data_IF_913416904790
#
_entry.id   IF_913416904790
#
_cell.length_a   1.000
_cell.length_b   1.000
_cell.length_c   1.000
_cell.angle_alpha   90.00
_cell.angle_beta   90.00
_cell.angle_gamma   90.00
#
_symmetry.space_group_name_H-M   'P 1'
#
loop_
_entity.id
_entity.type
_entity.pdbx_description
1 polymer ?
#
# COMPACT_ATOMS: atom_id res chain seq x y z
N UNK A 1 -22.86 4.79 41.93
CA UNK A 1 -24.14 4.25 41.76
C UNK A 1 -24.41 2.77 41.27
N UNK A 2 -23.13 2.00 40.84
CA UNK A 2 -23.46 0.66 40.10
C UNK A 2 -23.39 -0.61 41.24
N UNK A 3 -22.64 -0.12 42.47
CA UNK A 3 -22.51 -1.52 43.04
C UNK A 3 -23.65 -1.50 44.16
N UNK A 4 -24.48 -0.34 44.35
CA UNK A 4 -25.99 -0.52 45.54
C UNK A 4 -26.71 -0.89 44.11
N UNK A 5 -26.94 -0.85 42.96
CA UNK A 5 -27.62 -1.80 41.90
C UNK A 5 -27.11 -3.05 42.28
N UNK A 6 -25.92 -3.10 41.97
CA UNK A 6 -25.93 -4.73 42.18
C UNK A 6 -26.09 -5.67 43.23
N UNK A 7 -26.26 -5.04 44.88
CA UNK A 7 -26.32 -5.72 45.88
C UNK A 7 -27.84 -6.16 45.85
N UNK A 8 -28.50 -4.72 45.09
CA UNK A 8 -30.40 -4.51 45.24
C UNK A 8 -30.71 -5.70 44.09
N UNK A 9 -29.83 -6.03 42.99
CA UNK A 9 -30.74 -7.13 41.99
C UNK A 9 -30.16 -8.04 42.96
N UNK A 10 -29.22 -8.66 43.32
CA UNK A 10 -28.63 -9.93 43.96
C UNK A 10 -29.78 -10.59 44.86
N UNK A 11 -30.17 -9.71 45.94
CA UNK A 11 -30.80 -9.58 46.77
C UNK A 11 -32.60 -9.43 46.14
N UNK A 12 -32.50 -9.21 45.70
CA UNK A 12 -34.24 -8.81 44.87
C UNK A 12 -35.25 -10.17 44.64
N UNK A 13 -34.14 -11.38 43.99
CA UNK A 13 -34.76 -12.86 44.03
C UNK A 13 -34.89 -13.59 45.51
N UNK A 14 -34.00 -13.37 45.77
CA UNK A 14 -33.63 -13.87 47.69
C UNK A 14 -35.63 -13.45 48.03
N UNK A 15 -35.10 -11.92 48.29
CA UNK A 15 -36.72 -11.53 48.56
C UNK A 15 -37.73 -11.37 48.41
N UNK A 16 -38.09 -12.01 46.61
CA UNK A 16 -39.71 -12.26 46.25
C UNK A 16 -39.67 -13.90 47.12
N UNK A 17 -38.86 -14.78 47.18
CA UNK A 17 -39.27 -15.97 47.77
C UNK A 17 -39.10 -16.12 48.89
N UNK A 18 -38.53 -15.39 49.87
CA UNK A 18 -38.46 -15.07 51.41
C UNK A 18 -40.14 -15.30 52.17
N UNK A 19 -40.29 -16.04 53.47
CA UNK A 19 -41.15 -15.42 53.95
C UNK A 19 -41.32 -14.46 54.44
N UNK A 20 -42.70 -14.06 55.30
CA UNK A 20 -42.58 -12.64 56.19
C UNK A 20 -41.30 -12.12 57.28
N UNK A 21 -40.70 -13.30 57.61
CA UNK A 21 -39.58 -13.28 58.46
C UNK A 21 -38.22 -12.82 57.56
N UNK A 22 -38.06 -13.96 56.16
CA UNK A 22 -37.13 -13.71 55.27
C UNK A 22 -37.01 -12.39 55.01
N UNK A 23 -38.01 -11.99 54.57
CA UNK A 23 -38.52 -10.88 53.97
C UNK A 23 -38.00 -9.34 54.71
N UNK A 24 -38.44 -9.35 56.14
CA UNK A 24 -37.90 -8.52 57.47
C UNK A 24 -36.16 -8.54 57.07
N UNK A 25 -36.12 -9.61 57.08
CA UNK A 25 -34.20 -9.73 57.20
C UNK A 25 -33.45 -8.87 56.01
N UNK A 26 -33.87 -9.57 54.79
CA UNK A 26 -33.30 -9.05 53.92
C UNK A 26 -33.42 -7.65 53.92
N UNK A 27 -35.03 -7.28 53.95
CA UNK A 27 -34.80 -5.54 54.17
C UNK A 27 -34.30 -4.86 55.00
N UNK A 28 -33.93 -4.99 56.14
CA UNK A 28 -32.71 -4.77 57.80
C UNK A 28 -31.12 -4.90 56.61
N UNK A 29 -30.92 -5.67 56.38
CA UNK A 29 -29.65 -5.75 55.51
C UNK A 29 -29.52 -4.91 54.72
N UNK A 30 -30.73 -4.91 54.13
CA UNK A 30 -30.12 -3.88 52.44
C UNK A 30 -30.52 -2.19 53.63
N UNK A 31 -31.04 -1.96 54.32
CA UNK A 31 -31.44 -0.61 54.88
C UNK A 31 -29.91 -0.60 55.61
N UNK A 32 -29.25 -1.44 56.66
CA UNK A 32 -27.73 -1.51 57.05
C UNK A 32 -27.08 -1.09 56.15
N UNK A 33 -26.55 -1.42 54.74
CA UNK A 33 -25.64 -1.39 53.37
C UNK A 33 -25.84 -0.51 53.12
N UNK A 34 -26.92 0.29 52.97
CA UNK A 34 -27.36 0.92 51.81
C UNK A 34 -27.62 2.65 52.38
N UNK A 35 -27.93 2.39 54.20
CA UNK A 35 -28.30 3.76 54.45
C UNK A 35 -30.00 4.49 54.14
N UNK A 36 -30.42 3.68 53.14
CA UNK A 36 -31.90 3.53 52.89
C UNK A 36 -32.89 3.63 53.52
N UNK A 37 -33.82 4.87 53.52
CA UNK A 37 -35.27 4.09 53.75
C UNK A 37 -35.96 3.10 54.21
N UNK A 38 -36.57 2.74 54.75
CA UNK A 38 -37.24 0.83 55.04
C UNK A 38 -38.04 0.87 53.64
N UNK A 39 -38.97 1.91 53.50
CA UNK A 39 -40.08 1.63 52.39
C UNK A 39 -39.31 1.93 50.99
N UNK A 40 -37.98 2.81 50.49
CA UNK A 40 -37.36 2.75 49.61
C UNK A 40 -36.81 1.46 48.89
N UNK A 41 -35.87 1.01 49.91
CA UNK A 41 -35.17 -0.09 49.88
C UNK A 41 -36.43 -1.29 49.47
N UNK A 42 -37.60 -1.68 50.29
CA UNK A 42 -38.93 -2.24 49.55
C UNK A 42 -39.01 -1.65 48.18
N UNK A 43 -39.28 -0.76 47.82
CA UNK A 43 -39.43 -0.13 46.16
C UNK A 43 -38.82 -0.40 45.53
N UNK A 44 -37.44 -0.46 45.50
CA UNK A 44 -35.95 -0.71 44.74
C UNK A 44 -35.90 -2.50 44.68
N UNK A 45 -36.00 -3.15 45.32
CA UNK A 45 -36.21 -4.63 45.40
C UNK A 45 -37.32 -5.59 44.52
N UNK A 46 -38.59 -4.45 44.26
CA UNK A 46 -39.37 -4.90 43.61
C UNK A 46 -39.14 -4.32 41.78
N UNK A 47 -38.62 -2.92 42.46
CA UNK A 47 -38.43 -2.68 40.81
C UNK A 47 -37.02 -2.95 40.05
N UNK A 48 -36.25 -3.58 41.19
CA UNK A 48 -34.72 -4.37 40.57
C UNK A 48 -35.32 -5.77 39.53
N UNK A 49 -36.36 -6.20 39.95
CA UNK A 49 -36.95 -7.46 38.76
C UNK A 49 -37.83 -6.96 37.95
N UNK A 50 -38.11 -6.06 37.76
CA UNK A 50 -39.19 -5.54 36.79
C UNK A 50 -38.16 -5.18 35.16
N UNK A 51 -38.42 -5.77 34.49
CA UNK A 51 -37.11 -5.68 33.01
C UNK A 51 -37.97 -4.25 32.88
N UNK A 52 -36.69 -3.23 32.80
CA UNK A 52 -37.20 -1.35 32.30
C UNK A 52 -37.22 -1.63 30.61
N UNK A 53 -38.04 -1.61 30.27
CA UNK A 53 -38.01 -1.55 28.83
C UNK A 53 -37.07 -0.62 28.25
N UNK A 54 -35.90 -0.59 27.82
CA UNK A 54 -35.13 0.54 27.08
C UNK A 54 -34.96 0.28 25.97
N UNK A 55 -36.06 1.82 25.87
CA UNK A 55 -36.81 2.52 24.70
C UNK A 55 -35.58 3.15 23.94
N UNK A 56 -35.12 2.30 22.65
CA UNK A 56 -33.92 2.89 21.61
C UNK A 56 -33.92 3.93 21.63
N UNK A 57 -32.86 4.91 21.34
CA UNK A 57 -32.43 5.41 21.14
C UNK A 57 -32.67 5.91 19.61
N UNK A 58 -33.19 7.28 19.41
CA UNK A 58 -33.57 7.36 17.80
C UNK A 58 -32.22 7.44 17.11
N UNK A 59 -31.88 6.53 16.27
CA UNK A 59 -30.65 6.30 15.64
C UNK A 59 -30.25 7.76 15.17
N UNK A 60 -28.66 8.02 15.32
CA UNK A 60 -28.17 9.20 14.51
C UNK A 60 -28.76 9.37 13.04
N UNK A 61 -29.22 10.64 12.35
CA UNK A 61 -29.70 10.33 10.73
C UNK A 61 -28.67 10.03 10.18
N UNK A 62 -28.65 9.08 9.40
CA UNK A 62 -27.27 8.55 8.67
C UNK A 62 -27.09 10.19 7.00
N UNK A 63 -26.34 10.82 7.45
CA UNK A 63 -25.66 11.64 6.22
C UNK A 63 -25.19 10.65 5.43
N UNK A 64 -24.56 9.63 5.32
CA UNK A 64 -24.45 9.13 3.79
C UNK A 64 -24.93 7.42 3.68
N UNK A 65 -26.66 7.98 2.91
CA UNK A 65 -27.33 6.64 2.54
C UNK A 65 -26.69 5.54 1.68
N UNK A 66 -27.52 4.70 2.00
CA UNK A 66 -26.74 3.42 0.84
C UNK A 66 -26.81 3.96 -0.42
N UNK A 67 -27.89 4.92 -1.02
CA UNK A 67 -27.81 4.98 -2.92
C UNK A 67 -26.00 6.10 -2.97
N UNK A 68 -25.35 6.70 -1.87
CA UNK A 68 -23.74 6.72 -2.37
C UNK A 68 -22.66 5.39 -2.32
N UNK A 69 -22.98 4.39 -2.20
CA UNK A 69 -22.41 2.93 -1.89
C UNK A 69 -21.85 3.15 -3.59
N UNK A 70 -22.51 2.69 -4.41
CA UNK A 70 -22.40 2.70 -6.01
C UNK A 70 -21.81 3.47 -6.39
N UNK A 71 -21.65 4.81 -6.44
CA UNK A 71 -20.72 5.78 -6.72
C UNK A 71 -19.86 5.84 -5.96
N UNK A 72 -19.59 5.75 -4.86
CA UNK A 72 -18.33 5.60 -4.44
C UNK A 72 -17.68 4.26 -4.63
N UNK A 73 -18.43 2.98 -4.85
CA UNK A 73 -17.30 2.24 -5.12
C UNK A 73 -16.95 2.50 -6.77
N UNK A 74 -17.73 2.93 -7.68
CA UNK A 74 -17.37 3.24 -8.80
C UNK A 74 -15.94 4.22 -9.06
N UNK A 75 -15.69 5.12 -8.18
CA UNK A 75 -14.60 6.24 -7.56
C UNK A 75 -13.50 5.62 -7.00
N UNK A 76 -14.08 4.12 -6.62
CA UNK A 76 -12.73 2.75 -5.82
C UNK A 76 -12.05 2.48 -6.40
N UNK A 77 -13.01 2.05 -7.39
CA UNK A 77 -12.46 1.26 -8.86
C UNK A 77 -11.63 2.14 -9.88
N UNK A 78 -12.05 2.65 -10.04
CA UNK A 78 -11.08 3.94 -10.94
C UNK A 78 -9.58 3.80 -10.94
N UNK A 79 -9.63 4.35 -9.24
CA UNK A 79 -8.10 4.37 -8.61
C UNK A 79 -7.39 3.00 -8.13
N UNK A 80 -8.27 2.13 -8.90
CA UNK A 80 -7.57 0.54 -8.44
C UNK A 80 -7.79 0.27 -6.63
N UNK A 81 -9.11 0.40 -6.23
CA UNK A 81 -9.26 -0.60 -4.85
C UNK A 81 -8.55 0.51 -3.97
N UNK A 82 -7.91 1.80 -3.78
CA UNK A 82 -7.31 2.22 -2.94
C UNK A 82 -7.81 2.51 -1.41
N UNK A 83 -7.04 2.55 -0.24
CA UNK A 83 -7.56 2.43 1.16
C UNK A 83 -8.11 3.78 1.38
N UNK A 84 -9.14 4.05 2.05
CA UNK A 84 -10.11 5.39 1.99
C UNK A 84 -9.37 6.89 2.33
N UNK A 85 -7.86 6.49 2.65
CA UNK A 85 -6.72 8.02 3.31
C UNK A 85 -6.35 8.08 1.44
N UNK A 86 -6.04 7.81 1.00
CA UNK A 86 -5.85 7.86 -0.68
C UNK A 86 -7.30 8.36 -1.32
N UNK A 87 -8.43 7.51 -1.30
CA UNK A 87 -8.99 7.63 -2.16
C UNK A 87 -10.11 9.34 -1.65
N UNK A 88 -10.26 9.59 -0.33
CA UNK A 88 -10.72 10.93 0.51
C UNK A 88 -10.15 12.19 -0.37
N UNK A 89 -9.08 12.40 -0.10
CA UNK A 89 -8.18 13.60 -1.04
C UNK A 89 -8.60 13.32 -2.67
N UNK A 90 -9.00 12.36 -2.88
CA UNK A 90 -8.93 12.53 -4.67
C UNK A 90 -10.24 12.60 -5.05
N UNK A 91 -11.49 12.53 -4.08
CA UNK A 91 -12.78 12.76 -4.59
C UNK A 91 -13.17 13.92 -4.88
N UNK A 92 -12.62 15.19 -4.94
CA UNK A 92 -12.83 16.61 -4.91
C UNK A 92 -12.26 16.35 -6.63
N UNK A 93 -11.28 15.62 -7.08
CA UNK A 93 -11.02 15.78 -8.38
C UNK A 93 -11.91 15.26 -9.18
N UNK A 94 -11.56 13.86 -8.66
CA UNK A 94 -12.18 12.65 -9.58
C UNK A 94 -13.54 12.47 -9.98
N UNK A 95 -14.42 13.15 -8.95
CA UNK A 95 -16.13 13.20 -9.46
C UNK A 95 -16.65 14.58 -9.80
N UNK A 96 -16.13 15.55 -10.45
CA UNK A 96 -15.95 16.19 -11.48
C UNK A 96 -15.82 15.75 -12.45
N UNK A 97 -14.91 15.15 -12.88
CA UNK A 97 -14.04 14.33 -13.82
C UNK A 97 -15.42 13.71 -14.64
N UNK A 98 -15.20 12.69 -13.61
CA UNK A 98 -16.15 11.38 -13.94
C UNK A 98 -17.19 11.73 -14.27
N UNK A 99 -18.25 13.39 -13.43
CA UNK A 99 -19.55 13.53 -14.21
C UNK A 99 -19.29 14.32 -15.35
N UNK A 100 -18.04 14.62 -15.76
CA UNK A 100 -17.48 15.97 -17.21
C UNK A 100 -17.87 14.96 -18.15
N UNK A 101 -17.43 13.71 -17.87
CA UNK A 101 -16.97 12.39 -18.85
C UNK A 101 -18.66 11.44 -18.78
N UNK A 102 -19.63 11.38 -18.13
CA UNK A 102 -20.95 11.23 -18.37
C UNK A 102 -20.88 9.62 -18.14
N UNK A 103 -19.32 8.91 -17.51
CA UNK A 103 -19.15 7.99 -16.59
C UNK A 103 -19.95 8.03 -15.02
N UNK A 104 -20.26 9.19 -14.67
CA UNK A 104 -20.69 9.36 -13.11
C UNK A 104 -22.30 10.26 -12.96
N UNK A 105 -23.49 8.77 -12.95
CA UNK A 105 -24.56 10.12 -12.94
C UNK A 105 -25.13 10.02 -11.79
N UNK A 106 -24.77 11.21 -11.04
CA UNK A 106 -25.33 11.28 -10.10
C UNK A 106 -25.89 12.95 -9.38
N UNK A 107 -26.71 13.10 -8.28
CA UNK A 107 -26.80 14.60 -8.44
C UNK A 107 -26.20 15.53 -8.00
N UNK A 108 -26.29 16.89 -7.84
CA UNK A 108 -25.27 17.49 -7.02
C UNK A 108 -25.09 17.81 -5.31
N UNK A 109 -25.96 17.05 -5.48
CA UNK A 109 -26.38 16.66 -3.33
C UNK A 109 -25.56 15.57 -3.11
N UNK A 110 -25.55 14.22 -4.06
CA UNK A 110 -24.56 13.69 -3.90
C UNK A 110 -23.11 13.53 -4.23
N UNK A 111 -22.83 14.29 -5.42
CA UNK A 111 -21.34 14.39 -5.98
C UNK A 111 -20.91 14.97 -4.20
N UNK A 112 -21.19 16.43 -3.77
CA UNK A 112 -21.23 17.51 -2.96
C UNK A 112 -21.02 16.84 -1.20
N UNK A 113 -21.62 15.11 -0.97
CA UNK A 113 -21.75 14.05 0.09
C UNK A 113 -20.53 13.23 0.00
N UNK A 114 -20.38 12.61 -1.98
CA UNK A 114 -19.09 11.95 -1.62
C UNK A 114 -18.00 12.72 -1.41
N UNK A 115 -17.92 13.98 -2.21
CA UNK A 115 -16.30 14.73 -2.44
C UNK A 115 -15.87 15.09 -0.61
N UNK A 116 -17.26 15.20 0.24
CA UNK A 116 -16.80 15.85 1.86
C UNK A 116 -16.77 14.61 2.77
N UNK A 117 -16.72 13.05 2.19
CA UNK A 117 -16.62 11.92 2.64
C UNK A 117 -15.22 12.07 3.64
N UNK A 118 -15.19 11.54 4.70
CA UNK A 118 -14.01 11.14 5.05
C UNK A 118 -13.37 9.83 5.23
N UNK A 119 -12.20 9.73 5.35
CA UNK A 119 -11.69 8.24 4.89
C UNK A 119 -12.18 7.31 5.59
N UNK A 120 -12.26 7.24 7.28
CA UNK A 120 -12.59 6.40 7.80
C UNK A 120 -14.19 5.53 7.44
N UNK A 121 -14.97 6.58 7.03
CA UNK A 121 -16.53 6.55 6.39
C UNK A 121 -16.53 5.84 5.31
N UNK A 122 -15.69 5.99 3.97
CA UNK A 122 -15.20 5.77 3.01
C UNK A 122 -15.03 4.21 3.61
N UNK A 123 -13.65 4.22 4.58
CA UNK A 123 -13.33 2.60 4.33
C UNK A 123 -14.11 1.56 5.47
N UNK A 124 -15.22 1.94 5.80
CA UNK A 124 -16.43 1.23 6.62
C UNK A 124 -17.90 0.57 5.64
N UNK A 125 -17.42 1.96 4.56
CA UNK A 125 -18.59 1.35 3.66
C UNK A 125 -18.34 0.86 2.46
N UNK A 126 -16.60 0.64 2.02
CA UNK A 126 -16.32 -0.14 1.41
C UNK A 126 -15.65 -1.98 1.95
N UNK A 127 -15.84 -1.73 3.20
CA UNK A 127 -15.44 -3.07 3.81
C UNK A 127 -15.98 -4.17 3.03
N UNK A 128 -16.74 -4.68 2.75
CA UNK A 128 -17.61 -5.57 2.21
C UNK A 128 -16.83 -5.73 0.52
N UNK A 129 -16.82 -4.61 0.05
CA UNK A 129 -16.65 -4.61 -1.47
C UNK A 129 -15.22 -4.86 -0.96
N UNK A 130 -14.38 -4.65 -0.04
CA UNK A 130 -13.00 -5.08 -0.06
C UNK A 130 -12.68 -6.38 0.12
N UNK A 131 -13.86 -6.81 1.18
CA UNK A 131 -13.79 -8.10 1.13
C UNK A 131 -13.32 -9.38 0.05
N UNK A 132 -14.53 -8.72 -0.70
CA UNK A 132 -14.99 -9.64 -2.17
C UNK A 132 -14.02 -10.00 -2.97
N UNK A 133 -12.70 -8.54 -2.98
CA UNK A 133 -11.50 -8.63 -3.75
C UNK A 133 -9.96 -9.71 -3.56
N UNK A 134 -10.02 -10.15 -2.29
CA UNK A 134 -9.12 -10.48 -1.41
C UNK A 134 -8.68 -12.05 -1.33
N UNK A 135 -8.51 -13.30 -2.73
CA UNK A 135 -8.11 -14.45 -2.24
C UNK A 135 -6.46 -14.38 -1.67
N UNK A 136 -6.34 -15.03 -0.46
CA UNK A 136 -4.76 -15.11 0.08
C UNK A 136 -3.72 -16.36 -1.00
N UNK A 137 -2.48 -15.78 -0.85
CA UNK A 137 -1.68 -16.52 -1.74
C UNK A 137 -0.73 -17.03 -0.51
N UNK A 138 0.10 -17.75 -1.07
CA UNK A 138 1.86 -18.22 -0.22
C UNK A 138 3.17 -17.82 -0.78
N UNK A 139 4.14 -17.73 -0.01
CA UNK A 139 5.34 -16.94 -1.13
C UNK A 139 6.38 -18.01 -0.72
N UNK A 140 7.30 -18.48 -1.58
CA UNK A 140 8.39 -18.98 -1.86
C UNK A 140 9.75 -18.66 -2.66
N UNK A 141 10.76 -18.01 -1.62
CA UNK A 141 12.42 -17.85 -2.37
C UNK A 141 13.04 -18.41 -1.66
N UNK A 142 13.90 -18.70 -2.55
CA UNK A 142 15.11 -19.37 -2.01
C UNK A 142 16.67 -18.55 -1.98
N UNK A 143 17.44 -18.25 -0.66
CA UNK A 143 18.60 -17.54 -0.74
C UNK A 143 19.68 -18.23 -1.63
N UNK A 144 20.56 -17.09 -2.12
CA UNK A 144 21.74 -17.48 -2.82
C UNK A 144 23.27 -17.06 -1.85
N UNK A 145 23.82 -17.93 -2.44
CA UNK A 145 25.03 -18.13 -0.90
C UNK A 145 26.27 -17.50 -1.85
N UNK A 146 26.19 -16.97 -3.33
CA UNK A 146 27.59 -16.67 -3.76
C UNK A 146 27.74 -15.17 -3.93
N UNK A 147 29.26 -14.70 -3.73
CA UNK A 147 29.42 -13.07 -3.47
C UNK A 147 29.34 -12.39 -2.75
N UNK A 148 28.24 -12.99 -1.75
CA UNK A 148 27.92 -12.02 -0.45
C UNK A 148 28.97 -11.17 0.29
N UNK A 149 30.07 -11.90 0.25
CA UNK A 149 31.27 -10.68 0.82
C UNK A 149 31.75 -9.99 0.65
N UNK A 150 31.58 -9.56 -0.63
CA UNK A 150 31.81 -8.84 -1.68
C UNK A 150 30.53 -7.20 -1.83
N UNK A 151 29.69 -8.05 -1.33
CA UNK A 151 28.49 -6.59 -1.56
C UNK A 151 27.85 -6.33 0.12
N UNK A 152 28.31 -5.41 0.26
CA UNK A 152 28.15 -4.63 1.66
C UNK A 152 26.62 -4.54 1.89
N UNK A 153 26.24 -4.95 3.04
CA UNK A 153 25.16 -4.75 4.08
C UNK A 153 24.22 -3.46 4.22
N UNK A 154 23.45 -2.96 3.46
CA UNK A 154 22.44 -1.54 3.59
C UNK A 154 22.81 -1.53 5.21
N UNK A 155 23.48 -0.12 5.13
CA UNK A 155 23.71 0.52 6.54
C UNK A 155 22.77 1.68 6.45
N UNK A 156 22.57 2.26 7.69
CA UNK A 156 21.70 3.75 7.26
C UNK A 156 22.15 4.92 7.22
N UNK A 157 23.22 4.54 7.17
CA UNK A 157 24.51 5.93 7.30
C UNK A 157 24.89 6.33 6.12
N UNK A 158 24.74 4.98 4.54
CA UNK A 158 24.74 5.21 3.04
C UNK A 158 23.72 5.52 2.36
N UNK A 159 22.13 5.74 3.08
CA UNK A 159 21.18 5.87 2.08
C UNK A 159 20.57 6.82 2.83
N UNK A 160 20.15 7.97 1.55
CA UNK A 160 19.49 9.24 2.49
C UNK A 160 17.83 8.84 1.79
N UNK A 161 16.95 8.63 2.75
CA UNK A 161 15.99 7.99 2.22
C UNK A 161 15.10 9.32 1.58
N UNK A 162 15.48 10.50 1.83
CA UNK A 162 14.69 11.91 1.66
C UNK A 162 15.30 11.97 -0.04
N UNK A 163 16.53 11.25 -0.87
CA UNK A 163 16.86 11.46 -1.89
C UNK A 163 16.42 11.04 -2.74
N UNK A 164 15.62 11.39 -4.04
CA UNK A 164 15.26 10.62 -4.94
C UNK A 164 16.24 9.62 -5.73
N UNK A 165 16.64 8.48 -6.12
CA UNK A 165 16.83 7.96 -7.13
C UNK A 165 17.99 6.74 -6.33
N UNK A 166 17.31 6.23 -4.58
CA UNK A 166 17.71 4.73 -3.88
C UNK A 166 16.38 4.10 -4.40
N UNK A 167 16.60 2.95 -4.96
CA UNK A 167 15.91 2.10 -5.30
C UNK A 167 15.96 0.67 -5.27
N UNK A 168 14.91 0.18 -4.26
CA UNK A 168 14.85 -1.21 -4.04
C UNK A 168 14.58 -1.73 -5.03
N UNK A 169 15.08 -3.48 -5.27
CA UNK A 169 14.83 -4.39 -6.58
C UNK A 169 14.06 -5.90 -5.80
N UNK A 170 13.36 -6.36 -7.05
CA UNK A 170 12.71 -7.85 -6.10
C UNK A 170 12.29 -8.55 -7.83
N UNK A 171 11.85 -9.61 -7.66
CA UNK A 171 11.89 -10.53 -8.62
C UNK A 171 10.32 -11.33 -8.39
N UNK A 172 9.51 -10.93 -9.23
CA UNK A 172 8.11 -11.66 -9.14
C UNK A 172 7.94 -13.02 -10.18
N UNK A 173 8.17 -14.16 -8.89
CA UNK A 173 8.16 -15.37 -10.72
C UNK A 173 6.48 -15.51 -10.75
N UNK A 174 6.17 -16.08 -12.24
CA UNK A 174 5.00 -16.51 -12.71
C UNK A 174 4.87 -17.91 -13.42
N UNK A 175 5.10 -18.72 -12.12
CA UNK A 175 5.17 -19.92 -11.84
C UNK A 175 3.79 -20.98 -12.05
N UNK A 176 2.41 -19.49 -11.61
CA UNK A 176 1.23 -20.38 -12.50
C UNK A 176 0.72 -21.58 -11.11
N UNK A 177 1.48 -21.75 -9.63
CA UNK A 177 1.47 -22.65 -8.89
C UNK A 177 2.64 -24.63 -9.28
N UNK A 178 3.17 -24.28 -10.34
CA UNK A 178 3.57 -25.25 -10.64
C UNK A 178 5.41 -24.88 -11.38
N UNK A 179 6.28 -24.59 -10.63
CA UNK A 179 8.08 -24.32 -10.62
C UNK A 179 8.69 -25.17 -11.45
N UNK A 180 7.65 -26.15 -12.19
CA UNK A 180 8.56 -26.70 -13.42
C UNK A 180 9.34 -26.02 -14.56
N UNK A 181 10.32 -26.12 -15.17
CA UNK A 181 10.68 -25.65 -16.52
C UNK A 181 10.83 -24.18 -15.86
N UNK A 182 10.89 -23.49 -17.31
CA UNK A 182 11.01 -21.77 -17.69
C UNK A 182 9.95 -21.03 -17.39
N UNK A 183 9.83 -19.65 -17.26
CA UNK A 183 8.78 -19.35 -16.54
C UNK A 183 9.20 -17.46 -16.54
N UNK A 184 8.52 -16.91 -16.79
CA UNK A 184 8.77 -15.18 -16.94
C UNK A 184 8.33 -15.00 -15.31
N UNK A 185 9.33 -14.08 -15.65
CA UNK A 185 9.83 -13.57 -13.94
C UNK A 185 9.53 -11.74 -14.00
N UNK A 186 8.99 -10.88 -13.40
CA UNK A 186 8.81 -9.61 -13.37
C UNK A 186 9.96 -9.03 -12.19
N UNK A 187 10.74 -7.84 -13.00
CA UNK A 187 11.44 -7.11 -12.01
C UNK A 187 10.61 -5.89 -11.55
N UNK A 188 10.10 -6.10 -10.48
CA UNK A 188 9.74 -4.27 -9.36
C UNK A 188 11.13 -3.94 -9.24
N UNK A 189 11.52 -2.40 -9.78
CA UNK A 189 12.07 -1.48 -8.75
C UNK A 189 11.35 -0.42 -8.42
N UNK A 190 11.84 -0.01 -7.64
CA UNK A 190 10.82 0.90 -6.56
C UNK A 190 11.70 2.01 -5.75
N UNK A 191 11.37 3.33 -6.21
CA UNK A 191 12.46 4.63 -5.46
C UNK A 191 12.02 4.11 -4.06
N UNK A 192 12.64 4.57 -2.95
CA UNK A 192 12.44 4.76 -1.74
C UNK A 192 11.70 5.90 -0.91
N UNK A 193 12.41 6.87 -1.92
CA UNK A 193 11.85 8.61 -1.47
C UNK A 193 10.27 8.86 -1.92
N UNK A 194 10.38 8.73 -3.11
CA UNK A 194 9.26 8.87 -4.14
C UNK A 194 8.16 7.49 -4.03
N UNK A 195 8.30 6.32 -3.91
CA UNK A 195 7.94 5.74 -4.14
C UNK A 195 7.25 5.21 -5.93
N UNK A 196 7.95 5.63 -6.64
CA UNK A 196 8.65 5.47 -8.43
C UNK A 196 8.46 4.08 -8.19
N UNK A 197 7.64 3.86 -9.02
CA UNK A 197 8.00 2.09 -9.65
C UNK A 197 7.52 1.93 -10.84
N UNK A 198 8.75 1.02 -11.57
CA UNK A 198 8.51 0.44 -12.55
C UNK A 198 8.95 -1.01 -12.85
N UNK A 199 8.12 -1.67 -13.87
CA UNK A 199 7.87 -3.19 -13.63
C UNK A 199 8.68 -3.46 -15.09
N UNK A 200 9.28 -4.46 -15.19
CA UNK A 200 9.52 -5.02 -16.40
C UNK A 200 9.87 -6.65 -16.59
N UNK A 201 9.12 -7.45 -17.16
CA UNK A 201 9.46 -9.00 -17.42
C UNK A 201 10.54 -9.22 -18.08
N UNK A 202 10.66 -10.59 -17.79
CA UNK A 202 12.07 -10.71 -18.56
C UNK A 202 11.71 -12.58 -18.55
N UNK A 203 12.05 -13.07 -19.65
CA UNK A 203 12.08 -14.62 -19.61
C UNK A 203 11.85 -15.87 -18.61
N UNK A 204 13.24 -15.29 -18.19
CA UNK A 204 13.28 -16.19 -16.86
C UNK A 204 14.02 -15.56 -15.57
N UNK A 205 14.51 -15.97 -14.45
CA UNK A 205 16.04 -14.98 -13.33
C UNK A 205 17.60 -15.57 -13.97
N UNK A 206 17.51 -15.79 -15.42
CA UNK A 206 19.37 -15.51 -15.64
C UNK A 206 19.39 -14.45 -15.45
N UNK A 207 20.96 -13.85 -15.04
CA UNK A 207 21.52 -12.42 -14.56
C UNK A 207 21.48 -11.71 -15.96
N UNK A 208 21.80 -12.26 -17.08
CA UNK A 208 21.49 -11.35 -18.44
C UNK A 208 20.38 -10.96 -18.68
N UNK A 209 19.63 -11.50 -18.82
CA UNK A 209 17.49 -11.35 -18.70
C UNK A 209 17.47 -9.60 -17.67
N UNK A 210 17.98 -10.44 -16.29
CA UNK A 210 17.27 -9.67 -14.88
C UNK A 210 18.92 -8.05 -15.28
N UNK A 211 19.88 -7.88 -16.02
CA UNK A 211 20.23 -6.83 -16.19
C UNK A 211 19.88 -6.34 -17.46
N UNK A 212 19.70 -6.41 -18.34
CA UNK A 212 19.10 -5.85 -19.54
C UNK A 212 17.47 -5.09 -18.91
N UNK A 213 17.00 -6.07 -18.08
CA UNK A 213 15.53 -5.12 -17.48
C UNK A 213 15.89 -4.26 -16.88
N UNK A 214 17.35 -4.55 -15.91
CA UNK A 214 17.51 -3.09 -15.29
C UNK A 214 17.70 -2.28 -15.77
N UNK A 215 18.96 -2.10 -16.85
CA UNK A 215 19.11 -1.28 -18.03
C UNK A 215 17.59 -0.38 -19.19
N UNK A 216 17.25 -1.26 -18.78
CA UNK A 216 15.73 -0.87 -19.82
C UNK A 216 15.19 0.59 -18.36
N UNK A 217 15.02 -0.23 -17.16
CA UNK A 217 14.21 0.46 -16.21
C UNK A 217 15.33 1.57 -15.54
N UNK A 218 16.52 1.89 -15.90
CA UNK A 218 17.42 2.67 -15.27
C UNK A 218 16.59 4.04 -16.72
N UNK A 219 16.66 3.68 -17.74
CA UNK A 219 16.75 4.86 -18.86
C UNK A 219 15.57 5.34 -18.80
N UNK A 220 14.25 4.19 -18.41
CA UNK A 220 13.24 5.25 -18.02
C UNK A 220 12.57 5.42 -17.05
N UNK A 221 13.47 5.81 -15.86
CA UNK A 221 13.13 6.33 -14.37
C UNK A 221 13.91 7.88 -14.95
N UNK A 222 12.65 9.09 -13.96
CA UNK A 222 12.52 10.14 -14.90
C UNK A 222 14.23 10.85 -13.88
N UNK A 223 14.59 10.20 -12.84
CA UNK A 223 16.02 10.92 -12.34
C UNK A 223 16.63 9.36 -12.10
N UNK A 224 18.05 10.10 -11.97
CA UNK A 224 19.28 9.59 -11.93
C UNK A 224 19.01 8.07 -10.75
N UNK A 225 18.99 6.86 -10.77
CA UNK A 225 19.52 5.55 -10.33
C UNK A 225 20.76 5.87 -9.53
N UNK A 226 21.22 6.45 -8.13
CA UNK A 226 22.32 6.65 -7.53
C UNK A 226 22.64 5.41 -6.46
N UNK A 227 21.48 4.49 -5.76
CA UNK A 227 21.87 3.44 -5.46
C UNK A 227 20.70 2.57 -5.48
N UNK A 228 20.79 0.84 -5.62
CA UNK A 228 20.31 -0.19 -5.56
C UNK A 228 20.87 -1.33 -4.06
N UNK A 229 18.97 -1.72 -3.70
CA UNK A 229 18.89 -2.17 -3.18
C UNK A 229 18.28 -3.62 -3.02
N UNK A 230 18.88 -4.93 -2.98
CA UNK A 230 18.77 -6.18 -3.14
C UNK A 230 18.06 -7.06 -2.13
N UNK A 231 17.06 -8.25 -2.96
CA UNK A 231 17.43 -9.13 -1.62
C UNK A 231 18.72 -9.89 -1.81
N UNK A 232 18.83 -11.28 -1.34
CA UNK A 232 19.99 -11.78 -1.41
C UNK A 232 20.11 -13.09 -2.16
N UNK A 233 19.23 -13.12 -3.32
CA UNK A 233 19.00 -13.74 -4.55
C UNK A 233 20.65 -14.06 -5.13
N UNK A 234 20.63 -14.90 -5.62
CA UNK A 234 21.42 -15.54 -6.52
C UNK A 234 21.30 -14.42 -7.79
N UNK A 235 20.15 -14.29 -8.74
CA UNK A 235 19.55 -13.48 -9.55
C UNK A 235 20.23 -12.41 -10.10
N UNK A 236 20.25 -11.45 -8.56
CA UNK A 236 21.16 -10.37 -8.11
C UNK A 236 22.65 -10.27 -7.92
N UNK A 237 22.79 -10.92 -6.95
CA UNK A 237 24.64 -10.86 -6.37
C UNK A 237 25.25 -11.75 -7.67
N UNK A 238 25.84 -11.06 -8.36
CA UNK A 238 26.45 -11.64 -9.70
C UNK A 238 27.39 -10.24 -10.32
N UNK A 239 28.52 -11.05 -10.48
CA UNK A 239 29.39 -10.21 -10.67
C UNK A 239 29.10 -8.66 -12.50
N UNK A 240 28.27 -9.33 -13.24
CA UNK A 240 27.98 -8.74 -13.88
C UNK A 240 27.06 -7.19 -13.25
N UNK A 241 26.23 -7.09 -12.69
CA UNK A 241 25.65 -6.57 -11.54
C UNK A 241 26.15 -5.38 -10.80
N UNK A 242 27.28 -6.66 -10.21
CA UNK A 242 28.24 -4.95 -9.59
C UNK A 242 29.29 -4.50 -10.48
N UNK A 243 30.05 -4.96 -11.27
CA UNK A 243 30.75 -5.01 -12.25
C UNK A 243 30.17 -3.14 -12.97
N UNK A 244 28.70 -3.24 -13.28
CA UNK A 244 28.15 -2.75 -13.68
C UNK A 244 27.74 -1.22 -13.35
N UNK A 245 27.39 -1.17 -11.81
CA UNK A 245 27.28 -0.82 -10.59
C UNK A 245 28.35 0.14 -10.20
N UNK A 246 29.31 -0.29 -10.34
CA UNK A 246 30.50 0.32 -9.96
C UNK A 246 31.14 1.26 -11.28
N UNK A 247 30.94 0.48 -12.52
CA UNK A 247 30.99 1.63 -13.93
C UNK A 247 29.91 3.02 -13.78
N UNK A 248 28.84 2.58 -13.76
CA UNK A 248 27.42 3.64 -13.40
C UNK A 248 27.80 4.92 -11.68
N UNK A 249 28.38 3.99 -11.20
CA UNK A 249 28.81 5.03 -9.92
C UNK A 249 27.51 4.72 -8.99
N UNK A 250 26.85 3.85 -9.22
CA UNK A 250 25.62 3.47 -8.22
C UNK A 250 26.13 2.66 -7.05
N UNK A 251 25.55 2.73 -5.98
CA UNK A 251 25.57 2.36 -4.96
C UNK A 251 25.00 1.34 -4.84
N UNK A 252 25.65 -0.26 -4.55
CA UNK A 252 24.54 -1.57 -4.37
C UNK A 252 25.18 -1.93 -3.55
N UNK A 253 23.84 -2.36 -2.22
CA UNK A 253 23.79 -2.71 -1.01
C UNK A 253 23.20 -3.63 -1.12
N UNK A 254 22.72 -5.04 -0.29
CA UNK A 254 21.84 -5.99 0.00
C UNK A 254 21.20 -6.19 1.39
N UNK A 255 20.00 -6.61 1.11
CA UNK A 255 19.32 -6.52 2.42
C UNK A 255 20.07 -7.41 3.50
N UNK A 256 19.84 -7.39 5.03
CA UNK A 256 20.29 -7.91 6.04
C UNK A 256 19.80 -9.29 6.13
N UNK A 257 20.30 -10.33 6.26
CA UNK A 257 19.79 -11.72 6.77
C UNK A 257 19.06 -11.92 7.73
N UNK A 258 17.98 -12.24 7.95
CA UNK A 258 16.44 -12.36 8.81
C UNK A 258 15.94 -11.10 9.24
N UNK A 259 16.13 -9.79 8.52
CA UNK A 259 15.69 -8.71 8.83
C UNK A 259 14.13 -8.39 7.49
N UNK A 260 12.87 -8.59 8.13
CA UNK A 260 12.30 -8.63 7.33
C UNK A 260 11.62 -6.81 6.81
N UNK A 261 12.09 -6.07 7.38
CA UNK A 261 12.12 -4.32 7.06
C UNK A 261 13.00 -4.11 6.14
N UNK A 262 14.34 -4.53 5.50
CA UNK A 262 14.83 -4.42 4.61
C UNK A 262 14.27 -4.81 3.76
N UNK A 263 14.30 -4.17 2.20
CA UNK A 263 13.04 -4.52 1.01
C UNK A 263 11.66 -4.41 1.07
N UNK A 264 11.29 -4.15 2.38
CA UNK A 264 9.81 -3.38 2.73
C UNK A 264 9.00 -2.77 1.75
N UNK A 265 9.55 -2.23 0.63
CA UNK A 265 8.91 -1.10 0.05
C UNK A 265 8.70 -1.62 -1.32
N UNK A 266 9.39 -2.49 -2.22
CA UNK A 266 9.36 -3.10 -3.19
C UNK A 266 8.37 -4.77 -2.60
N UNK A 267 8.12 -5.05 -1.73
CA UNK A 267 7.91 -5.95 -1.41
C UNK A 267 6.42 -5.93 -1.41
N UNK A 268 6.07 -4.26 -0.69
CA UNK A 268 4.70 -4.20 -0.62
C UNK A 268 3.93 -3.70 -2.07
N UNK A 269 4.88 -3.64 -2.67
CA UNK A 269 4.62 -2.97 -4.35
C UNK A 269 4.14 -4.58 -5.34
N UNK A 270 4.84 -5.59 -4.82
CA UNK A 270 4.80 -6.42 -5.51
C UNK A 270 3.26 -7.37 -5.86
N UNK A 271 2.49 -7.15 -4.73
CA UNK A 271 1.06 -7.80 -4.53
C UNK A 271 0.08 -6.57 -5.38
N UNK A 272 0.25 -5.19 -5.04
CA UNK A 272 -0.75 -4.54 -6.10
C UNK A 272 -0.51 -4.04 -7.06
N UNK A 273 1.10 -3.91 -7.69
CA UNK A 273 1.51 -3.45 -8.92
C UNK A 273 2.01 -4.88 -9.71
N UNK A 274 2.16 -6.26 -8.88
CA UNK A 274 2.36 -7.05 -10.35
C UNK A 274 0.66 -8.73 -10.13
N UNK A 275 0.82 -8.84 -8.88
CA UNK A 275 -0.41 -9.66 -8.45
C UNK A 275 -1.54 -9.48 -9.37
N UNK A 276 -2.06 -7.86 -8.58
CA UNK A 276 -3.22 -7.56 -8.74
C UNK A 276 -3.36 -7.87 -10.24
N UNK A 277 -2.64 -7.00 -10.77
CA UNK A 277 -2.83 -6.85 -12.82
C UNK A 277 -2.76 -8.17 -13.29
N UNK A 278 -1.44 -9.00 -12.71
CA UNK A 278 -1.45 -10.60 -13.74
C UNK A 278 -1.46 -11.69 -12.99
N UNK A 279 -2.34 -11.22 -11.64
CA UNK A 279 -2.26 -12.60 -10.65
C UNK A 279 -1.79 -13.63 -10.45
N UNK A 280 -1.76 -14.77 -10.22
CA UNK A 280 -1.07 -15.98 -9.86
C UNK A 280 -0.75 -17.05 -11.34
N UNK A 281 -1.21 -16.67 -12.36
CA UNK A 281 -0.98 -17.46 -13.28
C UNK A 281 0.33 -17.77 -13.88
N UNK A 282 0.42 -18.84 -14.73
CA UNK A 282 1.62 -18.74 -15.29
C UNK A 282 1.48 -18.43 -16.56
N UNK A 283 3.15 -18.10 -16.91
CA UNK A 283 3.19 -17.10 -18.21
C UNK A 283 4.85 -17.81 -18.78
N UNK A 284 4.77 -18.49 -20.11
CA UNK A 284 6.08 -18.92 -20.70
C UNK A 284 6.18 -18.56 -21.25
N UNK A 285 5.67 -18.09 -22.52
CA UNK A 285 5.83 -18.01 -23.81
C UNK A 285 6.03 -16.59 -23.93
N UNK A 286 6.52 -16.31 -25.51
CA UNK A 286 7.39 -15.14 -26.01
C UNK A 286 5.95 -13.75 -26.12
N UNK A 287 4.90 -14.53 -26.10
CA UNK A 287 3.86 -13.68 -26.64
C UNK A 287 3.25 -13.16 -25.40
N UNK A 288 3.24 -13.79 -23.80
CA UNK A 288 2.85 -13.40 -22.83
C UNK A 288 3.89 -12.38 -22.20
N UNK A 289 5.17 -13.13 -23.07
CA UNK A 289 6.39 -11.99 -22.12
C UNK A 289 6.13 -10.51 -22.75
N UNK A 290 5.83 -10.85 -23.80
CA UNK A 290 5.25 -9.47 -24.74
C UNK A 290 3.97 -8.30 -23.83
N UNK A 291 2.98 -9.46 -24.06
CA UNK A 291 1.80 -8.64 -23.43
C UNK A 291 2.43 -8.08 -21.77
N UNK A 292 2.58 -8.92 -21.10
CA UNK A 292 3.22 -8.14 -19.59
C UNK A 292 4.19 -7.42 -19.92
N UNK A 293 4.98 -7.00 -20.61
CA UNK A 293 5.49 -5.88 -21.03
C UNK A 293 4.91 -4.49 -21.54
N UNK A 294 3.76 -5.06 -22.45
CA UNK A 294 2.93 -3.89 -22.73
C UNK A 294 2.25 -3.14 -21.17
N UNK A 295 1.58 -4.34 -20.86
CA UNK A 295 0.81 -3.98 -19.47
C UNK A 295 1.57 -3.01 -18.26
N UNK A 296 2.79 -3.05 -18.53
CA UNK A 296 3.62 -2.62 -17.28
C UNK A 296 4.10 -1.24 -17.87
N UNK A 297 4.22 -0.90 -19.44
CA UNK A 297 4.38 0.64 -19.91
C UNK A 297 3.12 0.95 -19.92
N UNK A 298 1.67 0.81 -19.64
CA UNK A 298 0.27 1.66 -19.18
C UNK A 298 0.17 1.41 -17.43
N UNK A 299 0.60 0.09 -16.82
CA UNK A 299 0.65 0.58 -15.51
C UNK A 299 2.03 1.68 -14.62
N UNK A 300 2.69 1.64 -15.76
CA UNK A 300 3.93 2.79 -15.24
C UNK A 300 3.40 4.19 -15.43
N UNK A 301 2.34 4.84 -16.58
CA UNK A 301 1.85 5.53 -16.32
C UNK A 301 0.87 5.83 -15.64
N UNK A 302 -0.23 4.58 -15.31
CA UNK A 302 -1.47 4.89 -14.23
C UNK A 302 -0.77 5.38 -12.96
N UNK A 303 0.22 3.93 -12.77
CA UNK A 303 0.97 3.94 -11.19
C UNK A 303 1.80 5.31 -10.67
N UNK A 304 2.37 5.94 -11.88
CA UNK A 304 3.37 7.02 -11.41
C UNK A 304 2.52 8.33 -11.23
N UNK A 305 1.83 8.43 -12.31
CA UNK A 305 1.55 9.96 -12.68
C UNK A 305 -0.59 10.21 -11.93
N UNK A 306 -0.76 8.95 -12.27
CA UNK A 306 -2.62 9.03 -12.27
C UNK A 306 -2.74 8.35 -10.65
N UNK A 307 -2.36 7.42 -9.83
CA UNK A 307 -2.77 7.26 -8.99
C UNK A 307 -2.09 7.61 -7.61
N UNK A 308 -3.30 8.20 -6.56
CA UNK A 308 -2.85 8.90 -4.82
C UNK A 308 -1.79 8.20 -4.87
N UNK A 309 -0.69 8.51 -4.35
CA UNK A 309 0.21 7.80 -3.33
C UNK A 309 0.85 8.49 -2.38
N UNK A 310 1.04 7.72 -0.79
CA UNK A 310 1.56 8.19 0.47
C UNK A 310 2.91 8.54 -0.10
N UNK A 311 3.29 9.57 -0.14
CA UNK A 311 4.87 10.32 0.22
C UNK A 311 5.43 10.41 1.28
N UNK A 312 6.38 10.07 1.65
CA UNK A 312 6.95 10.16 2.97
C UNK A 312 6.87 11.65 3.20
N UNK A 313 6.82 12.17 4.35
CA UNK A 313 6.65 13.84 5.04
C UNK A 313 7.89 13.59 5.78
N UNK A 314 9.09 13.95 5.46
CA UNK A 314 10.88 14.20 6.40
C UNK A 314 10.24 14.29 7.66
N UNK A 315 11.15 13.91 8.43
CA UNK A 315 11.20 13.71 9.81
C UNK A 315 10.92 15.82 10.45
N UNK A 316 11.41 16.31 9.68
CA UNK A 316 11.23 17.37 9.84
C UNK A 316 9.92 18.27 10.22
N UNK A 317 8.69 17.35 8.81
CA UNK A 317 7.57 18.12 9.07
C UNK A 317 6.68 18.17 9.99
N UNK A 318 6.63 19.83 11.01
CA UNK A 318 5.53 19.44 12.12
C UNK A 318 4.57 18.42 12.55
N UNK A 319 4.03 18.45 13.37
CA UNK A 319 2.72 17.78 13.80
C UNK A 319 1.93 18.20 12.84
N UNK A 320 1.92 19.89 12.85
CA UNK A 320 0.49 20.96 12.39
C UNK A 320 0.58 20.57 10.98
N UNK A 321 2.02 20.09 9.66
CA UNK A 321 1.93 20.55 8.48
C UNK A 321 1.36 18.49 8.09
N UNK A 322 1.34 17.86 9.25
CA UNK A 322 0.61 16.36 8.87
C UNK A 322 -0.71 15.78 8.03
N UNK A 323 -1.59 16.96 8.35
CA UNK A 323 -2.99 17.52 7.91
C UNK A 323 -2.60 17.56 6.62
N UNK A 324 -1.95 18.34 5.91
CA UNK A 324 -1.97 19.11 4.67
C UNK A 324 -1.74 17.82 2.93
N UNK A 325 -2.28 17.48 2.79
CA UNK A 325 -1.97 16.46 1.99
C UNK A 325 -1.08 16.86 0.47
N UNK A 326 -0.95 17.94 0.78
CA UNK A 326 -0.93 19.12 -0.63
C UNK A 326 0.91 18.65 -0.83
N UNK A 327 1.50 18.73 0.53
CA UNK A 327 3.04 18.69 0.31
C UNK A 327 3.69 17.52 0.36
N UNK A 328 3.01 16.27 -0.03
CA UNK A 328 3.87 14.90 -0.73
C UNK A 328 3.82 14.85 -1.84
N UNK A 329 2.37 15.22 -2.43
CA UNK A 329 1.95 14.93 -4.24
C UNK A 329 3.25 15.84 -5.22
N UNK A 330 3.70 17.17 -4.50
CA UNK A 330 4.06 18.34 -4.86
C UNK A 330 5.73 18.00 -5.40
N UNK A 331 6.08 17.50 -4.68
CA UNK A 331 7.76 17.53 -4.46
C UNK A 331 7.76 16.14 -5.85
N UNK A 332 7.43 15.32 -5.85
CA UNK A 332 7.97 14.38 -7.31
C UNK A 332 7.90 15.75 -8.53
N UNK A 333 6.42 15.99 -8.97
CA UNK A 333 6.03 16.82 -9.81
C UNK A 333 6.90 17.69 -10.09
N UNK A 334 7.30 18.64 -9.15
CA UNK A 334 8.23 19.88 -9.05
C UNK A 334 9.44 18.82 -9.72
N UNK A 335 10.41 18.66 -9.03
CA UNK A 335 11.40 17.93 -9.11
C UNK A 335 11.41 17.04 -10.14
N UNK A 336 10.65 16.60 -11.27
CA UNK A 336 10.47 16.18 -12.32
C UNK A 336 10.16 17.09 -13.58
N UNK A 337 9.53 18.59 -13.59
CA UNK A 337 9.21 20.17 -13.97
C UNK A 337 10.75 20.39 -14.68
N UNK A 338 11.41 20.20 -12.66
CA UNK A 338 12.80 21.42 -12.76
C UNK A 338 13.91 20.15 -13.81
N UNK A 339 13.41 19.21 -13.61
CA UNK A 339 14.40 18.17 -14.19
C UNK A 339 14.29 17.35 -14.97
N UNK A 340 13.26 17.26 -15.92
CA UNK A 340 12.91 16.80 -16.94
C UNK A 340 13.33 17.40 -18.24
N UNK A 341 13.72 18.63 -18.14
CA UNK A 341 14.10 19.46 -18.93
C UNK A 341 15.92 18.97 -19.55
N UNK A 342 16.47 18.76 -18.55
CA UNK A 342 17.91 18.18 -18.92
C UNK A 342 18.15 16.67 -19.52
N UNK A 343 17.07 15.79 -19.59
CA UNK A 343 17.49 14.57 -19.83
C UNK A 343 16.82 14.82 -21.46
N UNK A 344 15.92 15.97 -21.83
CA UNK A 344 15.82 15.77 -23.13
C UNK A 344 16.95 16.90 -24.28
N UNK A 345 17.77 17.61 -23.42
CA UNK A 345 19.21 17.55 -24.22
C UNK A 345 20.13 16.81 -24.11
N UNK A 346 20.35 15.43 -23.82
CA UNK A 346 21.46 14.61 -23.84
C UNK A 346 20.69 13.44 -24.62
N UNK A 347 19.42 13.28 -25.17
CA UNK A 347 18.88 12.56 -25.65
C UNK A 347 19.15 12.85 -27.50
N UNK A 348 19.11 14.10 -27.74
CA UNK A 348 19.54 14.82 -28.80
C UNK A 348 20.96 14.50 -29.51
N UNK A 349 21.69 13.80 -29.25
CA UNK A 349 22.95 13.64 -30.01
C UNK A 349 22.77 12.07 -30.13
N UNK A 350 22.80 12.32 -32.16
CA UNK A 350 22.67 10.59 -32.71
C UNK A 350 24.00 10.20 -32.59
N UNK A 351 23.90 8.82 -32.68
CA UNK A 351 25.17 7.97 -32.33
C UNK A 351 25.96 8.34 -33.79
N UNK A 352 27.39 8.48 -33.46
CA UNK A 352 28.30 9.41 -34.27
C UNK A 352 28.61 8.12 -35.33
N UNK A 353 28.71 7.95 -36.58
CA UNK A 353 29.14 7.36 -37.49
C UNK A 353 30.78 7.31 -37.29
N UNK A 354 31.06 6.70 -36.64
CA UNK A 354 32.38 5.68 -36.73
C UNK A 354 32.90 5.79 -38.43
N UNK A 355 33.20 6.47 -39.42
CA UNK A 355 33.71 6.15 -40.30
C UNK A 355 35.23 5.46 -39.99
N UNK A 356 35.37 4.07 -40.37
CA UNK A 356 36.19 3.04 -40.81
C UNK A 356 36.97 3.80 -41.79
N UNK A 357 38.12 4.05 -41.38
CA UNK A 357 39.21 4.23 -42.45
C UNK A 357 39.92 3.14 -43.02
N UNK A 358 39.45 2.77 -43.86
CA UNK A 358 40.40 1.64 -44.69
C UNK A 358 41.52 2.01 -45.38
N UNK A 359 42.93 1.70 -44.21
CA UNK A 359 44.09 1.93 -44.70
C UNK A 359 44.49 0.79 -45.52
N UNK A 360 44.80 1.05 -46.96
CA UNK A 360 45.26 0.59 -47.90
C UNK A 360 46.57 0.14 -47.39
N UNK A 361 47.58 -1.30 -47.68
CA UNK A 361 48.91 -1.41 -47.68
C UNK A 361 49.56 -1.23 -48.58
N UNK A 362 50.66 -0.41 -48.16
CA UNK A 362 51.84 -0.01 -49.22
C UNK A 362 52.45 -1.33 -49.38
N UNK A 363 53.19 -1.21 -51.11
CA UNK A 363 53.72 -2.39 -51.35
C UNK A 363 55.69 -2.01 -50.90
N UNK A 364 56.43 -3.17 -50.56
CA UNK A 364 57.56 -3.24 -49.91
C UNK A 364 58.18 -3.43 -50.78
N UNK A 365 59.51 -3.44 -51.56
CA UNK A 365 60.09 -3.41 -52.35
C UNK A 365 60.98 -4.78 -52.44
#
# INVERSE_FOLDING_TARGET
>A
MGQRQAVTKKKALAYKSADRAGKSRILNELVELTGWHRDYARTALREALVLKAVRPRPGRKLVYGPDLLPPLIMCWAVLRAPAGRLLAPMLPVLVPLLRRDKELEITDAQADLLMRMSAATIDRKLAGERAKLFPRGRSHTKPGTLLKSQIPVRTWAEWDDAVPGFVEIDLVGHEGGNSFGEFCFTLTVTDVSTGWTVNRSVRNKAARWVFEALEYVTAVFPFPIIGIDSDNGSEFINDNLLAYCHAQQITFTRSRPGNQNDGAHVEQKNWPRVRELVGYLRYDTAAELGKLNEIWELDRILTNYLLPRRGRCSRRCSRKRRRSWKCCTIGAREWISANGTRKSACASRPPGTTHLQKSSPSPVP
#
